data_IF_968132030192
#
_entry.id   IF_968132030192
#
_cell.length_a   1.000
_cell.length_b   1.000
_cell.length_c   1.000
_cell.angle_alpha   90.00
_cell.angle_beta   90.00
_cell.angle_gamma   90.00
#
_symmetry.space_group_name_H-M   'P 1'
#
loop_
_entity.id
_entity.type
_entity.pdbx_description
1 polymer ?
#
# COMPACT_ATOMS: atom_id res chain seq x y z
N UNK A 1 -0.73 22.85 -1.08
CA UNK A 1 -1.70 22.95 -2.36
C UNK A 1 -3.50 22.79 -2.14
N UNK A 2 -4.17 23.52 -3.06
CA UNK A 2 -4.99 23.73 -2.95
C UNK A 2 -5.52 22.37 -3.73
N UNK A 3 -6.33 21.40 -2.77
CA UNK A 3 -7.11 20.22 -3.31
C UNK A 3 -8.33 20.91 -4.08
N UNK A 4 -8.18 20.23 -4.88
CA UNK A 4 -9.57 20.27 -6.36
C UNK A 4 -10.64 20.08 -5.63
N UNK A 5 -12.01 20.27 -5.79
CA UNK A 5 -13.38 19.19 -5.41
C UNK A 5 -13.63 18.49 -6.45
N UNK A 6 -13.11 17.20 -5.88
CA UNK A 6 -13.42 15.81 -6.74
C UNK A 6 -14.77 15.01 -6.39
N UNK A 7 -15.30 14.41 -7.44
CA UNK A 7 -16.26 13.89 -7.19
C UNK A 7 -16.11 12.75 -6.52
N UNK A 8 -16.53 12.43 -4.72
CA UNK A 8 -16.05 11.78 -3.95
C UNK A 8 -17.61 10.77 -3.36
N UNK A 9 -17.73 9.36 -3.59
CA UNK A 9 -19.23 8.58 -2.98
C UNK A 9 -18.52 7.81 -2.32
N UNK A 10 -19.21 8.09 -1.14
CA UNK A 10 -18.80 7.20 0.77
C UNK A 10 -19.70 6.25 0.40
N UNK A 11 -19.04 5.10 0.35
CA UNK A 11 -19.93 4.02 0.77
C UNK A 11 -19.51 2.88 1.59
N UNK A 12 -20.01 1.89 2.06
CA UNK A 12 -19.28 0.86 2.95
C UNK A 12 -19.50 -0.77 2.06
N UNK A 13 -18.60 -1.31 2.23
CA UNK A 13 -18.41 -2.33 1.68
C UNK A 13 -18.33 -3.60 3.05
N UNK A 14 -18.83 -4.62 2.89
CA UNK A 14 -19.19 -5.23 3.76
C UNK A 14 -18.76 -4.25 5.60
N UNK A 15 -19.50 -3.39 5.35
CA UNK A 15 -19.09 -2.62 6.94
C UNK A 15 -17.73 -1.80 6.69
N UNK A 16 -16.90 -2.11 5.83
CA UNK A 16 -15.60 -1.19 5.58
C UNK A 16 -15.93 0.20 5.13
N UNK A 17 -15.06 1.05 5.89
CA UNK A 17 -15.44 2.15 4.94
C UNK A 17 -14.94 2.82 4.00
N UNK A 18 -15.26 3.09 2.62
CA UNK A 18 -14.85 3.10 1.20
C UNK A 18 -15.05 4.50 0.59
N UNK A 19 -14.43 5.08 -0.34
CA UNK A 19 -14.39 6.34 -1.01
C UNK A 19 -14.34 5.60 -2.72
N UNK A 20 -14.84 5.93 -3.30
CA UNK A 20 -15.29 5.97 -4.88
C UNK A 20 -15.22 7.22 -5.30
N UNK A 21 -13.37 7.44 -5.80
CA UNK A 21 -12.89 8.71 -6.63
C UNK A 21 -13.60 8.66 -8.29
N UNK A 22 -14.82 9.80 -8.18
CA UNK A 22 -14.47 9.99 -9.97
C UNK A 22 -15.91 9.56 -10.39
N UNK A 23 -15.86 9.49 -12.11
CA UNK A 23 -17.22 9.18 -12.55
C UNK A 23 -17.55 7.61 -13.05
N UNK A 24 -18.15 6.64 -12.70
CA UNK A 24 -18.34 5.15 -13.13
C UNK A 24 -17.19 5.90 -14.48
N UNK A 25 -16.05 4.20 -14.60
CA UNK A 25 -14.95 3.91 -15.45
C UNK A 25 -15.41 2.93 -15.69
N UNK A 26 -14.80 2.09 -16.81
CA UNK A 26 -14.49 0.73 -17.28
C UNK A 26 -12.97 0.39 -16.38
N UNK A 27 -11.74 1.47 -16.10
CA UNK A 27 -10.97 1.21 -15.61
C UNK A 27 -11.05 1.63 -14.33
N UNK A 28 -10.77 1.08 -13.27
CA UNK A 28 -10.43 0.89 -11.85
C UNK A 28 -9.12 0.66 -10.96
N UNK A 29 -8.71 1.61 -10.19
CA UNK A 29 -7.62 1.53 -9.42
C UNK A 29 -8.07 1.09 -7.67
N UNK A 30 -8.13 0.38 -7.14
CA UNK A 30 -7.72 -0.43 -6.03
C UNK A 30 -6.97 0.28 -5.73
N UNK A 31 -6.96 1.23 -4.13
CA UNK A 31 -5.84 2.06 -3.64
C UNK A 31 -5.49 1.71 -2.24
N UNK A 32 -4.68 0.72 -1.86
CA UNK A 32 -4.37 0.59 -0.44
C UNK A 32 -2.92 1.72 0.10
N UNK A 33 -3.82 2.59 1.19
CA UNK A 33 -2.57 3.22 1.74
C UNK A 33 -1.75 2.66 2.89
N UNK A 34 -0.75 3.39 3.30
CA UNK A 34 0.40 2.84 4.15
C UNK A 34 -0.24 2.96 5.66
N UNK A 35 0.88 2.59 6.82
CA UNK A 35 0.46 2.45 7.78
C UNK A 35 0.27 3.99 8.31
N UNK A 36 -0.15 4.42 9.93
CA UNK A 36 -0.83 5.57 10.13
C UNK A 36 -1.10 6.66 8.85
N UNK A 37 -1.87 5.88 8.19
CA UNK A 37 -2.58 6.52 7.13
C UNK A 37 -3.60 6.35 6.87
N UNK A 38 -4.45 6.71 5.76
CA UNK A 38 -6.30 6.64 5.39
C UNK A 38 -6.35 6.88 4.18
N UNK A 39 -7.37 6.29 4.02
CA UNK A 39 -8.42 6.12 2.22
C UNK A 39 -8.70 7.45 1.79
N UNK A 40 -7.97 8.81 2.68
CA UNK A 40 -7.72 10.06 2.27
C UNK A 40 -6.95 10.38 1.87
N UNK A 41 -5.63 10.08 2.56
CA UNK A 41 -4.12 10.63 2.55
C UNK A 41 -3.85 11.20 1.59
N UNK A 42 -2.37 12.07 1.48
CA UNK A 42 -2.24 13.01 0.49
C UNK A 42 -1.50 12.13 -0.90
N UNK A 43 -1.12 11.23 -0.37
CA UNK A 43 -0.98 10.24 -1.49
C UNK A 43 -2.24 9.42 -2.18
N UNK A 44 -3.19 9.31 -1.98
CA UNK A 44 -4.15 8.85 -2.05
C UNK A 44 -5.27 9.93 -3.29
N UNK A 45 -4.87 10.73 -2.36
CA UNK A 45 -5.82 12.22 -3.08
C UNK A 45 -4.69 12.30 -4.29
N UNK A 46 -4.02 12.71 -4.27
CA UNK A 46 -2.78 13.01 -5.71
C UNK A 46 -2.99 11.92 -6.56
N UNK A 47 -2.95 10.74 -6.19
CA UNK A 47 -3.57 9.00 -7.20
C UNK A 47 -4.63 9.65 -7.36
N UNK A 48 -5.29 9.61 -7.23
CA UNK A 48 -7.18 9.80 -7.16
C UNK A 48 -7.07 11.10 -8.51
N UNK A 49 -6.81 12.26 -8.30
CA UNK A 49 -6.48 13.26 -9.21
C UNK A 49 -6.15 12.96 -10.39
N UNK A 50 -4.78 12.76 -10.40
CA UNK A 50 -4.13 12.02 -11.83
C UNK A 50 -4.88 11.10 -12.55
N UNK A 51 -5.39 10.19 -11.78
CA UNK A 51 -5.84 8.61 -12.37
C UNK A 51 -7.43 9.36 -13.07
N UNK A 52 -8.00 10.30 -11.99
CA UNK A 52 -9.63 10.41 -12.99
C UNK A 52 -9.21 11.79 -14.17
N UNK A 53 -7.81 12.38 -14.19
CA UNK A 53 -7.80 12.69 -15.45
C UNK A 53 -7.60 11.75 -16.33
N UNK A 54 -7.07 10.73 -16.57
CA UNK A 54 -6.86 9.48 -17.22
C UNK A 54 -7.94 8.50 -17.66
N UNK A 55 -9.08 9.15 -16.84
CA UNK A 55 -10.24 8.24 -17.11
C UNK A 55 -10.17 7.49 -16.51
N UNK A 56 -9.66 6.90 -15.28
CA UNK A 56 -9.94 5.80 -14.33
C UNK A 56 -10.99 6.58 -13.04
N UNK A 57 -11.78 5.43 -12.44
CA UNK A 57 -12.10 5.70 -11.22
C UNK A 57 -11.37 4.97 -9.75
N UNK A 58 -11.27 5.48 -9.06
CA UNK A 58 -10.32 4.82 -7.92
C UNK A 58 -11.44 4.51 -6.81
N UNK A 59 -10.96 3.50 -6.48
CA UNK A 59 -11.67 2.77 -4.97
C UNK A 59 -10.54 2.79 -4.01
N UNK A 60 -10.53 3.74 -2.52
CA UNK A 60 -9.59 3.40 -1.54
C UNK A 60 -10.46 3.24 -0.55
N UNK A 61 -10.04 2.83 0.60
CA UNK A 61 -10.48 2.00 1.93
C UNK A 61 -9.98 2.55 2.73
N UNK A 62 -10.08 2.17 4.22
CA UNK A 62 -9.58 2.17 5.34
C UNK A 62 -9.22 0.91 6.01
N UNK A 63 -7.79 0.49 5.68
CA UNK A 63 -7.29 -0.63 6.38
C UNK A 63 -7.62 -0.76 7.54
N UNK A 64 -7.59 -2.27 8.55
CA UNK A 64 -7.88 -2.28 9.81
C UNK A 64 -7.21 -1.71 10.95
N UNK A 65 -7.52 -0.84 12.16
CA UNK A 65 -6.87 -0.26 12.88
C UNK A 65 -6.31 1.33 11.83
N UNK A 66 -7.09 1.75 11.09
CA UNK A 66 -6.62 2.97 10.01
C UNK A 66 -8.14 3.78 10.16
N UNK A 67 -7.55 5.35 9.66
CA UNK A 67 -8.68 6.14 9.20
C UNK A 67 -9.77 6.34 10.48
N UNK A 68 -11.15 5.99 9.88
CA UNK A 68 -12.58 5.69 10.27
C UNK A 68 -12.72 4.38 11.24
N UNK A 69 -11.33 3.59 11.16
CA UNK A 69 -11.88 2.01 11.84
C UNK A 69 -10.45 1.65 12.92
N UNK A 70 -9.85 3.11 13.17
CA UNK A 70 -8.96 3.47 14.11
C UNK A 70 -8.76 2.41 15.41
N UNK A 71 -10.61 2.27 16.12
CA UNK A 71 -10.70 1.09 17.50
C UNK A 71 -11.27 0.12 17.06
N UNK A 72 -11.25 -0.87 15.81
CA UNK A 72 -11.89 -1.54 15.50
C UNK A 72 -11.34 -3.30 16.30
N UNK A 73 -10.29 -3.04 16.07
CA UNK A 73 -9.10 -4.28 16.20
C UNK A 73 -7.76 -3.52 17.60
N UNK A 74 -7.75 -4.37 17.82
CA UNK A 74 -6.00 -4.57 18.81
C UNK A 74 -4.85 -4.57 17.94
N UNK A 75 -5.08 -5.33 16.90
CA UNK A 75 -3.97 -5.35 15.67
C UNK A 75 -4.34 -5.21 14.74
N UNK A 76 -3.83 -5.12 13.61
CA UNK A 76 -3.92 -5.31 11.94
C UNK A 76 -2.86 -6.84 11.82
N UNK A 77 -3.94 -7.58 11.17
CA UNK A 77 -3.42 -8.69 10.82
C UNK A 77 -3.52 -9.04 9.24
N UNK A 78 -2.36 -9.96 8.70
CA UNK A 78 -1.89 -10.03 7.15
C UNK A 78 -3.16 -10.18 6.76
N UNK A 79 -3.48 -11.49 7.54
CA UNK A 79 -4.67 -12.31 6.91
C UNK A 79 -5.79 -11.60 6.83
N UNK A 80 -6.52 -10.88 7.60
CA UNK A 80 -7.52 -9.91 7.47
C UNK A 80 -7.29 -9.14 6.20
N UNK A 81 -6.23 -8.46 6.12
CA UNK A 81 -6.57 -7.61 4.84
C UNK A 81 -6.48 -8.19 4.04
N UNK A 82 -5.75 -9.23 3.63
CA UNK A 82 -5.82 -10.39 2.53
C UNK A 82 -7.49 -10.05 2.26
N UNK A 83 -8.03 -10.18 2.93
CA UNK A 83 -9.46 -11.02 3.28
C UNK A 83 -10.18 -9.88 2.29
N UNK A 84 -10.03 -8.30 3.45
CA UNK A 84 -10.74 -6.86 2.91
C UNK A 84 -9.94 -6.68 1.60
N UNK A 85 -9.14 -6.88 0.89
CA UNK A 85 -8.57 -6.60 -0.27
C UNK A 85 -9.21 -7.40 -1.28
N UNK A 86 -9.54 -8.89 -0.88
CA UNK A 86 -10.05 -9.47 -1.76
C UNK A 86 -11.96 -9.17 -2.36
N UNK A 87 -12.45 -8.58 -1.07
CA UNK A 87 -13.60 -8.01 -0.72
C UNK A 87 -13.33 -6.66 -1.72
N UNK A 88 -13.02 -6.14 -2.05
CA UNK A 88 -12.79 -4.83 -2.74
C UNK A 88 -12.45 -5.07 -4.23
N UNK A 89 -11.61 -6.02 -4.33
CA UNK A 89 -11.61 -6.54 -5.94
C UNK A 89 -12.36 -6.93 -6.21
N UNK A 90 -13.29 -7.90 -5.73
CA UNK A 90 -14.26 -8.31 -5.99
C UNK A 90 -15.71 -7.20 -6.44
N UNK A 91 -15.62 -6.43 -5.60
CA UNK A 91 -16.30 -4.99 -5.72
C UNK A 91 -15.91 -4.68 -7.04
N UNK A 92 -14.52 -4.01 -6.99
CA UNK A 92 -14.03 -3.90 -8.49
C UNK A 92 -14.05 -4.43 -9.44
N UNK A 93 -14.35 -6.02 -9.59
CA UNK A 93 -14.30 -6.28 -11.06
C UNK A 93 -16.14 -6.56 -11.27
N UNK A 94 -16.79 -5.96 -10.26
CA UNK A 94 -18.35 -5.90 -10.29
C UNK A 94 -18.98 -4.84 -11.40
N UNK A 95 -18.01 -3.81 -10.90
CA UNK A 95 -18.32 -2.44 -11.66
C UNK A 95 -17.62 -1.40 -12.60
N UNK A 96 -16.63 -2.96 -13.07
CA UNK A 96 -15.33 -1.98 -13.90
C UNK A 96 -14.93 -3.24 -15.04
N UNK A 97 -14.45 -3.12 -15.89
CA UNK A 97 -13.42 -4.22 -16.89
C UNK A 97 -12.03 -4.27 -16.42
N UNK A 98 -11.93 -3.38 -16.01
CA UNK A 98 -10.18 -3.48 -16.05
C UNK A 98 -10.22 -3.08 -14.16
N UNK A 99 -9.12 -4.13 -13.48
CA UNK A 99 -8.50 -3.36 -11.82
C UNK A 99 -7.11 -3.23 -12.21
N UNK A 100 -6.86 -2.16 -11.72
CA UNK A 100 -5.43 -1.67 -11.89
C UNK A 100 -5.05 -1.43 -10.22
N UNK A 101 -4.30 -1.40 -9.51
CA UNK A 101 -3.85 -1.30 -8.11
C UNK A 101 -2.46 -0.09 -8.25
N UNK A 102 -3.31 0.32 -6.89
CA UNK A 102 -1.95 1.32 -5.55
C UNK A 102 -1.84 0.73 -4.39
N UNK A 103 -0.47 0.33 -4.35
CA UNK A 103 -0.39 0.35 -3.21
C UNK A 103 0.77 1.42 -1.97
N UNK A 104 0.39 1.55 -1.19
CA UNK A 104 1.52 2.61 -0.40
C UNK A 104 1.99 1.84 0.45
N UNK A 105 3.75 1.59 0.92
CA UNK A 105 3.92 1.31 1.95
C UNK A 105 3.77 -0.15 2.42
N UNK A 106 3.08 -0.26 3.91
CA UNK A 106 2.30 -1.44 3.94
C UNK A 106 1.52 -2.05 3.51
N UNK A 107 0.26 -1.04 2.67
CA UNK A 107 -0.22 -0.84 1.52
C UNK A 107 -0.17 -2.16 0.61
N UNK A 108 0.93 -1.33 0.04
CA UNK A 108 1.77 -2.03 -1.23
C UNK A 108 1.81 -3.90 -0.67
N UNK A 109 2.48 -3.88 0.54
CA UNK A 109 3.00 -5.82 0.98
C UNK A 109 1.64 -6.28 1.19
N UNK A 110 0.26 -5.68 1.49
CA UNK A 110 -0.93 -6.38 1.28
C UNK A 110 -1.06 -6.65 0.05
N UNK A 111 -1.07 -6.04 -0.77
CA UNK A 111 -1.62 -6.50 -2.31
C UNK A 111 -0.41 -6.94 -3.05
N UNK A 112 0.59 -7.37 -2.43
CA UNK A 112 1.81 -8.34 -3.16
C UNK A 112 0.98 -9.62 -2.43
N UNK A 113 0.63 -9.80 -1.62
CA UNK A 113 0.31 -11.26 -0.31
C UNK A 113 -1.16 -11.39 -1.36
N UNK A 114 -2.07 -10.57 -1.88
CA UNK A 114 -3.48 -10.78 -2.23
C UNK A 114 -3.75 -11.33 -3.72
N UNK A 115 -2.89 -10.45 -4.61
CA UNK A 115 -2.69 -10.29 -6.02
C UNK A 115 -2.13 -11.79 -6.49
N UNK A 116 -1.24 -12.26 -6.06
CA UNK A 116 -0.30 -12.64 -6.88
C UNK A 116 -0.44 -13.70 -8.12
N UNK A 117 -1.88 -14.15 -8.18
CA UNK A 117 -2.45 -14.81 -9.19
C UNK A 117 -3.56 -14.16 -9.98
N UNK A 118 -3.99 -12.92 -9.51
CA UNK A 118 -5.40 -12.55 -9.64
C UNK A 118 -4.80 -11.37 -10.68
N UNK A 119 -6.28 -11.45 -11.65
CA UNK A 119 -6.10 -10.62 -12.52
C UNK A 119 -5.97 -8.97 -12.97
N UNK A 120 -4.92 -8.85 -13.25
CA UNK A 120 -4.18 -6.94 -13.03
C UNK A 120 -3.93 -6.32 -13.73
N UNK A 121 -4.46 -5.12 -14.31
CA UNK A 121 -3.61 -4.72 -15.64
C UNK A 121 -2.56 -3.96 -15.16
N UNK A 122 -2.29 -3.13 -14.45
CA UNK A 122 -1.14 -2.59 -13.99
C UNK A 122 -1.28 -2.42 -12.42
N UNK A 123 0.29 -2.45 -11.79
CA UNK A 123 0.24 -1.65 -10.52
C UNK A 123 1.18 -0.20 -10.21
N UNK A 124 1.20 0.50 -9.47
CA UNK A 124 1.68 1.52 -8.87
C UNK A 124 2.12 1.42 -7.32
N UNK A 125 3.31 1.35 -7.22
CA UNK A 125 3.97 1.13 -5.40
C UNK A 125 4.27 2.71 -5.63
N UNK A 126 3.94 3.10 -4.72
CA UNK A 126 4.60 4.11 -3.53
C UNK A 126 5.62 3.60 -2.28
N UNK A 127 7.15 3.97 -2.18
CA UNK A 127 7.96 3.25 -1.00
C UNK A 127 7.34 2.45 -0.61
N UNK A 128 6.79 1.10 -1.80
CA UNK A 128 6.50 -0.23 -1.01
C UNK A 128 7.19 -1.23 -0.15
N UNK A 129 7.04 -1.40 1.39
CA UNK A 129 7.40 -3.04 1.83
C UNK A 129 7.23 -4.42 1.05
N UNK A 130 8.03 -4.18 0.32
CA UNK A 130 8.10 -5.30 -0.73
C UNK A 130 8.75 -6.76 0.26
N UNK A 131 9.67 -6.57 1.21
CA UNK A 131 10.01 -7.26 2.36
C UNK A 131 9.70 -7.51 4.01
N UNK A 132 8.40 -7.15 4.57
CA UNK A 132 8.18 -7.62 5.36
C UNK A 132 8.63 -8.12 6.38
N UNK A 133 9.20 -8.79 6.28
CA UNK A 133 10.32 -9.87 7.55
C UNK A 133 11.64 -8.93 7.96
N UNK A 134 11.81 -8.24 6.82
CA UNK A 134 13.21 -7.72 7.18
C UNK A 134 13.26 -6.31 7.69
N UNK A 135 11.97 -5.47 7.65
CA UNK A 135 11.18 -4.46 8.28
C UNK A 135 11.27 -5.02 10.17
N UNK A 136 10.32 -6.07 10.18
CA UNK A 136 10.19 -6.79 11.87
C UNK A 136 11.49 -7.21 12.42
N UNK A 137 12.53 -7.17 11.86
CA UNK A 137 13.90 -7.77 11.81
C UNK A 137 14.38 -6.46 11.97
N UNK A 138 14.61 -5.27 11.34
CA UNK A 138 14.70 -4.33 11.83
C UNK A 138 14.40 -4.09 13.14
N UNK A 139 13.22 -3.91 12.96
CA UNK A 139 12.44 -3.40 14.74
C UNK A 139 12.81 -4.46 15.56
N UNK A 140 12.83 -5.83 15.66
CA UNK A 140 13.65 -6.77 16.48
C UNK A 140 15.12 -6.23 17.26
N UNK A 141 15.86 -5.92 16.00
CA UNK A 141 17.00 -5.47 16.48
C UNK A 141 17.15 -4.12 17.02
N UNK A 142 16.14 -3.11 17.00
CA UNK A 142 16.21 -1.65 17.58
C UNK A 142 15.77 -1.61 18.76
N UNK A 143 14.88 -2.76 19.12
CA UNK A 143 14.35 -3.06 20.54
C UNK A 143 15.23 -4.05 21.15
N UNK A 144 16.52 -4.12 20.64
CA UNK A 144 16.78 -5.46 21.16
C UNK A 144 16.94 -6.68 21.66
N UNK A 145 15.88 -7.05 20.82
CA UNK A 145 14.98 -8.41 21.20
C UNK A 145 15.19 -9.57 20.30
N UNK A 146 15.33 -10.75 21.08
CA UNK A 146 15.90 -12.21 19.92
C UNK A 146 14.02 -12.82 19.58
N UNK A 147 14.48 -13.60 18.78
CA UNK A 147 13.16 -14.17 18.34
C UNK A 147 12.22 -14.82 19.61
N UNK A 148 13.46 -15.83 20.25
CA UNK A 148 12.62 -16.60 21.35
C UNK A 148 11.90 -15.40 22.36
N UNK A 149 12.58 -14.25 22.64
CA UNK A 149 11.99 -13.39 23.44
C UNK A 149 11.02 -12.60 23.15
N UNK A 150 10.68 -12.42 21.61
CA UNK A 150 9.58 -12.31 21.16
C UNK A 150 8.39 -13.14 21.12
N UNK A 151 8.58 -14.18 20.83
CA UNK A 151 7.55 -15.29 20.85
C UNK A 151 7.10 -15.42 22.54
N UNK A 152 7.92 -15.15 23.39
CA UNK A 152 7.50 -15.12 25.18
C UNK A 152 6.43 -14.51 25.33
N UNK A 153 6.95 -12.82 24.47
CA UNK A 153 6.30 -11.38 24.98
C UNK A 153 5.31 -11.42 24.12
N UNK A 154 5.09 -12.05 22.88
CA UNK A 154 3.72 -11.99 21.75
C UNK A 154 3.66 -10.62 21.27
N UNK A 155 3.74 -9.37 21.60
CA UNK A 155 3.62 -8.28 21.76
C UNK A 155 4.88 -7.50 22.61
N UNK A 156 5.33 -6.40 21.61
CA UNK A 156 6.50 -5.31 22.05
C UNK A 156 6.31 -4.01 21.28
N UNK A 157 5.85 -3.55 22.35
CA UNK A 157 5.81 -2.12 21.81
C UNK A 157 6.99 -1.39 21.99
N UNK A 158 7.31 0.01 20.83
CA UNK A 158 8.02 0.73 21.19
C UNK A 158 7.69 2.25 20.42
N UNK A 159 8.12 3.12 19.83
CA UNK A 159 8.03 4.08 19.65
C UNK A 159 7.98 4.44 18.20
N UNK A 160 8.05 3.26 17.63
CA UNK A 160 8.17 3.19 15.61
C UNK A 160 6.71 2.48 15.68
N UNK A 161 6.96 1.35 15.51
CA UNK A 161 5.34 0.36 15.18
C UNK A 161 5.55 -1.32 16.42
N UNK A 162 4.21 -0.80 17.16
CA UNK A 162 4.27 -2.18 17.75
C UNK A 162 4.57 -3.64 17.06
N UNK A 163 5.30 -4.56 17.33
CA UNK A 163 5.66 -5.97 17.37
C UNK A 163 4.61 -6.88 17.73
N UNK A 164 3.63 -7.55 16.88
CA UNK A 164 3.23 -8.57 17.03
C UNK A 164 3.62 -10.07 16.55
N UNK A 165 3.86 -10.94 17.55
CA UNK A 165 4.65 -12.06 17.36
C UNK A 165 3.60 -13.16 15.88
N UNK A 166 2.27 -13.23 16.51
CA UNK A 166 1.49 -13.81 15.14
C UNK A 166 1.21 -13.01 13.90
N UNK A 167 1.66 -12.23 13.50
CA UNK A 167 1.69 -11.05 13.12
C UNK A 167 3.73 -11.61 11.79
N UNK A 168 4.19 -11.40 12.36
CA UNK A 168 5.86 -12.33 11.91
C UNK A 168 5.45 -13.48 11.51
N UNK A 169 4.97 -14.41 12.80
CA UNK A 169 4.66 -15.95 11.90
C UNK A 169 3.97 -15.89 10.90
N UNK A 170 3.01 -14.80 10.88
CA UNK A 170 2.61 -15.33 9.42
C UNK A 170 2.99 -15.21 8.02
N UNK A 171 3.77 -13.38 8.43
CA UNK A 171 4.90 -12.88 7.65
C UNK A 171 5.87 -14.02 7.25
N UNK A 172 6.42 -14.84 7.70
CA UNK A 172 7.90 -16.00 7.74
C UNK A 172 7.11 -17.32 7.05
N UNK A 173 5.57 -17.55 7.11
CA UNK A 173 5.07 -18.42 6.78
C UNK A 173 4.40 -17.94 4.97
N UNK A 174 4.40 -16.75 4.77
CA UNK A 174 3.73 -16.01 3.40
C UNK A 174 4.81 -15.77 2.38
N UNK A 175 6.20 -15.73 2.01
CA UNK A 175 7.06 -14.98 1.59
C UNK A 175 6.45 -14.85 -0.10
N UNK A 176 7.06 -13.70 -0.07
CA UNK A 176 6.70 -13.24 -1.51
C UNK A 176 7.17 -13.91 -2.72
N UNK A 177 6.93 -14.81 -3.29
CA UNK A 177 7.66 -15.75 -4.43
C UNK A 177 7.29 -15.53 -5.61
N UNK A 178 6.19 -14.90 -5.56
CA UNK A 178 6.11 -14.76 -7.23
C UNK A 178 4.57 -13.43 -7.80
N UNK A 179 5.36 -12.65 -8.78
CA UNK A 179 4.83 -11.46 -9.21
C UNK A 179 4.44 -11.33 -10.57
N UNK A 180 3.81 -10.89 -11.11
CA UNK A 180 3.93 -11.22 -12.61
C UNK A 180 3.18 -9.85 -13.86
N UNK A 181 2.77 -8.77 -12.50
CA UNK A 181 2.07 -7.49 -13.19
C UNK A 181 3.43 -6.88 -13.40
N UNK A 182 2.60 -6.32 -14.53
CA UNK A 182 2.97 -5.05 -15.03
C UNK A 182 3.02 -3.66 -13.79
N UNK A 183 4.28 -3.24 -13.14
CA UNK A 183 4.77 -2.79 -12.34
C UNK A 183 5.61 -1.92 -12.27
N UNK A 184 5.15 -0.26 -11.49
CA UNK A 184 5.63 0.94 -11.76
C UNK A 184 6.61 0.87 -10.22
N UNK A 185 7.44 1.28 -9.37
CA UNK A 185 7.95 1.12 -8.16
C UNK A 185 8.26 2.96 -8.09
N UNK A 186 7.88 3.69 -7.35
CA UNK A 186 8.23 5.06 -6.68
C UNK A 186 9.27 5.15 -5.51
N UNK A 187 10.06 5.33 -4.73
CA UNK A 187 10.59 5.65 -3.69
C UNK A 187 11.32 6.80 -3.67
N UNK A 188 11.83 7.08 -2.21
CA UNK A 188 12.36 8.04 -2.64
C UNK A 188 14.29 7.94 -1.67
N UNK A 189 15.21 8.81 -2.38
CA UNK A 189 16.78 8.39 -2.74
C UNK A 189 16.35 7.75 -0.42
N UNK A 190 15.89 9.09 0.21
CA UNK A 190 16.24 9.15 1.74
C UNK A 190 15.36 7.88 2.50
N UNK A 191 14.88 6.61 1.71
CA UNK A 191 14.05 6.17 2.41
C UNK A 191 14.93 4.97 3.20
N UNK A 192 14.77 4.83 4.41
CA UNK A 192 15.63 4.08 5.29
C UNK A 192 14.74 3.34 5.96
N UNK A 193 13.45 3.14 5.52
CA UNK A 193 12.53 2.30 6.11
C UNK A 193 12.47 0.85 5.01
N UNK A 194 12.11 1.51 3.81
CA UNK A 194 12.36 0.56 2.45
C UNK A 194 13.47 0.87 1.91
N UNK A 195 14.62 -0.43 2.32
CA UNK A 195 15.77 0.19 1.54
C UNK A 195 16.02 -0.03 0.43
N UNK A 196 17.02 0.89 -0.43
CA UNK A 196 17.53 0.45 -1.43
C UNK A 196 17.48 -0.80 -1.88
N UNK A 197 18.58 -1.44 -1.65
CA UNK A 197 18.85 -3.02 -2.03
C UNK A 197 17.56 -3.98 -2.02
N UNK A 198 16.80 -3.36 -1.10
CA UNK A 198 15.45 -4.41 -0.82
C UNK A 198 14.71 -3.96 -1.76
N UNK A 199 14.35 -2.99 -2.14
CA UNK A 199 13.26 -2.72 -3.28
C UNK A 199 13.50 -3.09 -4.42
N UNK A 200 14.88 -3.12 -4.71
CA UNK A 200 16.05 -2.71 -6.17
C UNK A 200 16.11 -4.25 -6.44
N UNK A 201 16.47 -5.47 -5.57
CA UNK A 201 16.27 -6.73 -5.61
C UNK A 201 14.78 -7.50 -5.98
N UNK A 202 13.53 -6.60 -4.91
CA UNK A 202 12.51 -7.33 -5.41
C UNK A 202 12.24 -7.09 -7.05
N UNK A 203 12.66 -4.97 -7.47
CA UNK A 203 12.31 -5.03 -8.75
C UNK A 203 13.12 -5.66 -10.01
N UNK A 204 14.28 -6.24 -9.75
CA UNK A 204 15.01 -6.97 -10.46
C UNK A 204 14.19 -8.26 -10.76
N UNK A 205 14.42 -8.97 -9.53
CA UNK A 205 13.43 -10.40 -9.51
C UNK A 205 12.37 -10.56 -10.12
N UNK A 206 11.36 -8.98 -10.45
CA UNK A 206 9.72 -9.38 -11.12
C UNK A 206 9.76 -8.64 -12.13
N UNK A 207 10.88 -7.98 -12.68
CA UNK A 207 10.64 -6.56 -13.79
C UNK A 207 10.04 -6.11 -14.05
N UNK A 208 10.26 -5.31 -12.76
CA UNK A 208 9.18 -3.92 -12.30
C UNK A 208 10.15 -2.77 -12.40
N UNK A 209 9.83 -1.59 -13.11
CA UNK A 209 10.19 -0.49 -13.19
C UNK A 209 10.53 0.54 -12.12
N UNK A 210 12.13 0.70 -11.96
CA UNK A 210 12.16 1.27 -10.42
C UNK A 210 12.44 2.83 -10.75
N UNK A 211 11.62 3.62 -10.01
CA UNK A 211 11.97 5.13 -10.16
C UNK A 211 12.71 5.96 -8.80
N UNK A 212 13.73 6.44 -8.61
CA UNK A 212 13.77 7.03 -7.32
C UNK A 212 13.58 8.82 -7.34
N UNK A 213 13.09 9.18 -6.37
CA UNK A 213 12.73 10.88 -6.36
C UNK A 213 14.44 10.66 -5.50
N UNK A 214 15.21 11.84 -6.29
CA UNK A 214 16.12 12.68 -5.31
C UNK A 214 15.78 13.38 -3.96
N UNK A 215 16.53 12.98 -3.21
CA UNK A 215 16.11 13.29 -1.99
C UNK A 215 14.73 13.39 -1.03
N UNK A 216 14.03 12.89 -1.62
CA UNK A 216 12.82 11.60 -1.36
C UNK A 216 12.96 10.67 -0.02
N UNK A 217 11.91 10.81 0.67
CA UNK A 217 11.85 10.14 1.76
C UNK A 217 10.58 9.25 1.69
N UNK A 218 10.80 8.32 3.10
CA UNK A 218 9.87 7.19 2.78
C UNK A 218 7.85 8.12 2.54
N UNK A 219 8.11 8.68 3.68
CA UNK A 219 6.43 9.55 3.52
C UNK A 219 6.42 10.76 2.67
N UNK A 220 5.94 10.83 1.34
CA UNK A 220 5.66 11.81 0.18
C UNK A 220 4.90 12.65 0.81
N UNK A 221 5.12 13.58 1.48
CA UNK A 221 4.46 14.24 2.48
C UNK A 221 4.84 16.11 1.93
N UNK A 222 5.96 16.60 1.67
CA UNK A 222 6.00 17.78 0.97
C UNK A 222 5.57 18.26 -0.40
N UNK A 223 5.20 19.46 -0.76
CA UNK A 223 5.47 19.79 -2.12
C UNK A 223 5.75 19.36 -3.21
N UNK A 224 6.96 18.92 -2.80
CA UNK A 224 8.10 19.11 -3.85
C UNK A 224 8.12 17.54 -4.30
N UNK A 225 7.77 16.56 -3.42
CA UNK A 225 7.49 15.21 -3.24
C UNK A 225 6.36 14.39 -3.84
N UNK A 226 5.44 15.47 -3.21
CA UNK A 226 3.95 15.34 -3.89
C UNK A 226 3.79 15.68 -5.44
N UNK A 227 4.47 16.93 -5.72
CA UNK A 227 4.42 17.12 -7.29
C UNK A 227 5.34 16.14 -7.94
N UNK A 228 6.11 16.03 -7.95
CA UNK A 228 6.88 14.86 -8.33
C UNK A 228 6.27 13.51 -8.79
N UNK A 229 5.50 13.36 -7.25
CA UNK A 229 4.48 11.69 -7.42
C UNK A 229 3.48 11.65 -8.70
N UNK A 230 2.63 13.11 -8.53
CA UNK A 230 2.10 13.31 -9.88
C UNK A 230 2.29 13.34 -11.11
N UNK A 231 3.89 14.05 -11.38
CA UNK A 231 4.03 13.89 -12.84
C UNK A 231 4.72 12.44 -12.85
N UNK A 232 5.48 11.58 -11.94
CA UNK A 232 5.14 10.34 -12.37
C UNK A 232 4.14 9.83 -12.68
N UNK A 233 3.08 9.88 -12.19
CA UNK A 233 1.84 9.22 -11.78
C UNK A 233 1.18 9.57 -13.48
N UNK A 234 1.66 10.79 -13.78
CA UNK A 234 0.59 11.40 -15.33
C UNK A 234 1.40 10.61 -16.12
N UNK A 235 2.80 10.48 -16.21
CA UNK A 235 3.80 9.65 -17.35
C UNK A 235 3.07 8.18 -17.51
N UNK A 236 2.84 7.76 -16.34
CA UNK A 236 2.30 6.02 -16.60
C UNK A 236 0.77 5.72 -16.35
N UNK A 237 -0.19 6.39 -15.89
CA UNK A 237 -0.97 6.52 -16.02
C UNK A 237 -1.71 6.28 -17.77
N UNK A 238 -2.04 5.34 -18.07
CA UNK A 238 -2.43 5.10 -19.75
C UNK A 238 -3.85 4.66 -20.06
#
# INVERSE_FOLDING_TARGET
>A
MEKRILNLNKIRIDGIPVIIWGKPSDKMILAAHGSHSSKIDDCIWVLAEAAINKGYQVLSFDLPQHGERVYETDFIMPDECVRELNLMYTYAMKHTKKVSLFGCSMGAYFELLTFSNAVIDRVWFLSPVTNMERIIHNLMNYCHITEEVFQKKVRVDNDIEPLYYPYYVYVKNHPIIKWTHKTFILRGENDTMCEYDTVKSFADKFGCELTEQKNGEHWFHTNTQLDFFRAWLEERLI
#
